data_IF_781918197586
#
_entry.id   IF_781918197586
#
_cell.length_a   1.000
_cell.length_b   1.000
_cell.length_c   1.000
_cell.angle_alpha   90.00
_cell.angle_beta   90.00
_cell.angle_gamma   90.00
#
_symmetry.space_group_name_H-M   'P 1'
#
loop_
_entity.id
_entity.type
_entity.pdbx_description
1 polymer ?
#
# COMPACT_ATOMS: atom_id res chain seq x y z
N UNK A 1 8.77 8.08 7.99
CA UNK A 1 7.80 7.66 6.42
C UNK A 1 8.48 9.15 5.95
N UNK A 2 8.81 8.83 4.74
CA UNK A 2 8.86 10.25 3.73
C UNK A 2 7.85 10.63 3.68
N UNK A 3 7.31 11.63 3.14
CA UNK A 3 6.32 11.97 2.89
C UNK A 3 6.77 13.50 1.92
N UNK A 4 6.16 13.71 0.85
CA UNK A 4 5.96 14.83 -0.16
C UNK A 4 4.45 15.73 -0.36
N UNK A 5 4.37 16.75 0.22
CA UNK A 5 3.06 17.44 -0.77
C UNK A 5 3.70 18.25 -1.88
N UNK A 6 2.53 18.26 -2.90
CA UNK A 6 2.84 18.70 -3.92
C UNK A 6 1.49 19.50 -4.30
N UNK A 7 1.60 20.68 -4.41
CA UNK A 7 0.27 21.80 -4.35
C UNK A 7 0.22 22.98 -5.53
N UNK A 8 -0.96 22.72 -6.09
CA UNK A 8 -1.21 23.30 -7.02
C UNK A 8 -1.05 24.69 -6.99
N UNK A 9 -0.14 25.83 -7.61
CA UNK A 9 -0.62 26.78 -7.87
C UNK A 9 -1.10 27.32 -9.01
N UNK A 10 -1.00 26.75 -9.94
CA UNK A 10 -1.53 27.55 -11.83
C UNK A 10 -2.61 28.14 -11.62
N UNK A 11 -3.11 28.75 -13.05
CA UNK A 11 -3.98 28.95 -13.34
C UNK A 11 -5.87 28.27 -13.31
N UNK A 12 -5.29 26.87 -13.65
CA UNK A 12 -6.65 26.17 -13.07
C UNK A 12 -7.23 26.20 -11.92
N UNK A 13 -6.85 26.21 -11.27
CA UNK A 13 -7.07 26.17 -9.55
C UNK A 13 -7.55 28.08 -9.47
N UNK A 14 -8.45 27.95 -8.48
CA UNK A 14 -9.00 29.30 -8.06
C UNK A 14 -8.40 29.54 -7.19
N UNK A 15 -8.53 31.31 -6.26
CA UNK A 15 -7.87 31.42 -5.28
C UNK A 15 -8.59 30.55 -4.10
N UNK A 16 -9.63 30.60 -3.81
CA UNK A 16 -10.34 29.77 -2.80
C UNK A 16 -10.08 28.09 -2.77
N UNK A 17 -9.83 27.68 -3.89
CA UNK A 17 -9.50 25.87 -4.13
C UNK A 17 -7.84 26.12 -3.43
N UNK A 18 -7.04 27.45 -3.96
CA UNK A 18 -5.41 26.88 -3.40
C UNK A 18 -5.87 27.30 -1.83
N UNK A 19 -6.31 28.17 -1.33
CA UNK A 19 -6.58 28.45 0.29
C UNK A 19 -7.26 26.85 1.05
N UNK A 20 -8.13 26.30 -0.04
CA UNK A 20 -8.65 24.63 0.62
C UNK A 20 -7.45 24.01 0.57
N UNK A 21 -6.39 23.88 -0.03
CA UNK A 21 -5.11 23.19 -0.61
C UNK A 21 -4.48 23.86 0.50
N UNK A 22 -4.61 24.92 1.03
CA UNK A 22 -3.43 25.50 2.20
C UNK A 22 -3.90 24.65 3.42
N UNK A 23 -5.22 24.65 3.61
CA UNK A 23 -5.82 24.55 4.79
C UNK A 23 -5.38 22.42 4.53
N UNK A 24 -5.74 22.00 3.89
CA UNK A 24 -5.62 20.88 3.53
C UNK A 24 -4.75 20.08 3.94
N UNK A 25 -3.11 20.58 3.33
CA UNK A 25 -1.81 20.52 3.69
C UNK A 25 -1.52 20.80 5.39
N UNK A 26 -1.95 21.94 5.94
CA UNK A 26 -1.85 22.15 7.21
C UNK A 26 -2.88 20.96 7.89
N UNK A 27 -3.67 20.33 7.43
CA UNK A 27 -4.48 19.36 8.57
C UNK A 27 -3.90 18.18 8.44
N UNK A 28 -2.98 17.57 6.92
CA UNK A 28 -2.34 16.43 6.61
C UNK A 28 -1.19 16.59 7.39
N UNK A 29 -0.69 17.34 7.44
CA UNK A 29 1.04 17.36 7.72
C UNK A 29 1.10 17.22 9.43
N UNK A 30 -0.33 17.63 10.54
CA UNK A 30 -0.49 17.19 11.66
C UNK A 30 -0.22 15.62 11.77
N UNK A 31 -1.21 14.97 10.95
CA UNK A 31 -1.45 13.72 11.00
C UNK A 31 -0.45 12.56 10.50
N UNK A 32 0.93 13.77 9.85
CA UNK A 32 2.01 12.82 9.13
C UNK A 32 2.88 13.16 10.32
N UNK A 33 3.41 14.30 10.83
CA UNK A 33 4.32 14.55 11.45
C UNK A 33 3.97 13.66 12.55
N UNK A 34 5.72 12.90 13.03
CA UNK A 34 5.74 11.99 14.12
C UNK A 34 6.99 11.30 13.79
N UNK A 35 7.96 11.18 15.15
CA UNK A 35 9.58 10.91 15.41
C UNK A 35 9.41 10.37 14.31
N UNK A 36 10.37 10.47 13.67
CA UNK A 36 11.01 9.59 12.37
C UNK A 36 10.66 9.39 10.85
N UNK A 37 9.50 10.62 11.14
CA UNK A 37 9.08 11.30 9.97
C UNK A 37 9.56 12.52 9.37
N UNK A 38 9.74 12.57 7.72
CA UNK A 38 10.25 14.10 7.13
C UNK A 38 9.39 14.10 6.22
N UNK A 39 8.94 15.20 5.92
CA UNK A 39 7.85 16.16 5.02
C UNK A 39 8.56 16.77 4.35
N UNK A 40 8.03 16.84 2.83
CA UNK A 40 8.65 18.23 1.85
C UNK A 40 7.48 18.80 1.85
N UNK A 41 7.74 19.73 0.21
CA UNK A 41 6.94 20.37 0.29
C UNK A 41 7.85 21.01 -1.11
N UNK A 42 6.41 20.93 -2.32
CA UNK A 42 6.60 21.57 -3.42
C UNK A 42 5.38 22.14 -3.92
N UNK A 43 5.80 23.32 -4.37
CA UNK A 43 4.88 24.01 -5.21
C UNK A 43 5.18 23.82 -6.55
N UNK A 44 3.80 24.14 -7.86
CA UNK A 44 3.91 24.20 -8.80
C UNK A 44 3.02 25.18 -9.35
N UNK A 45 3.28 25.66 -11.18
CA UNK A 45 2.01 26.09 -11.39
C UNK A 45 3.35 26.14 -13.17
N UNK A 46 3.51 27.25 -13.55
CA UNK A 46 4.62 27.17 -15.15
C UNK A 46 5.56 25.93 -14.75
N UNK A 47 6.03 26.19 -13.47
CA UNK A 47 6.94 25.88 -12.89
C UNK A 47 7.18 24.94 -11.33
N UNK A 48 8.07 24.30 -11.17
CA UNK A 48 7.76 23.51 -9.88
C UNK A 48 9.14 24.13 -9.34
N UNK A 49 8.93 24.36 -7.76
CA UNK A 49 9.96 24.87 -7.12
C UNK A 49 9.93 23.84 -5.73
N UNK A 50 10.86 23.29 -4.89
CA UNK A 50 10.88 22.82 -3.65
C UNK A 50 10.72 24.09 -2.59
N UNK A 51 10.01 23.65 -1.54
CA UNK A 51 9.23 24.93 -0.49
C UNK A 51 10.09 24.15 0.79
N UNK A 52 9.99 23.07 1.15
CA UNK A 52 10.38 22.64 2.44
C UNK A 52 11.22 21.39 1.47
N UNK A 53 12.25 20.75 1.85
CA UNK A 53 13.49 19.68 1.73
C UNK A 53 12.62 18.26 2.99
N UNK A 54 12.90 17.38 2.34
CA UNK A 54 12.53 16.39 3.48
C UNK A 54 13.72 16.22 4.76
N UNK A 55 12.52 16.42 6.23
CA UNK A 55 13.58 17.03 7.06
C UNK A 55 13.93 17.89 7.30
N UNK A 56 13.45 18.90 6.74
CA UNK A 56 13.86 20.57 6.96
C UNK A 56 13.31 20.85 8.99
N UNK A 57 11.93 20.47 8.72
CA UNK A 57 11.35 20.92 9.59
C UNK A 57 11.01 20.10 10.52
N UNK A 58 10.91 20.14 11.67
CA UNK A 58 10.90 19.13 12.59
C UNK A 58 9.64 19.17 13.80
N UNK A 59 8.93 20.12 13.51
CA UNK A 59 7.69 20.03 14.04
C UNK A 59 6.49 20.36 13.19
N UNK A 60 5.11 20.17 12.88
CA UNK A 60 4.23 20.60 12.52
C UNK A 60 3.86 21.83 12.46
N UNK A 61 4.48 22.80 13.34
CA UNK A 61 4.06 24.47 13.44
C UNK A 61 4.86 25.20 12.19
N UNK A 62 6.46 24.68 12.48
CA UNK A 62 7.13 25.05 11.26
C UNK A 62 6.80 24.91 9.81
N UNK A 63 6.40 23.82 9.73
CA UNK A 63 6.04 23.43 8.25
C UNK A 63 4.75 24.59 7.82
N UNK A 64 3.90 24.35 8.75
CA UNK A 64 2.37 24.96 8.30
C UNK A 64 2.74 26.49 8.47
N UNK A 65 4.07 27.24 9.22
CA UNK A 65 4.33 28.59 8.92
C UNK A 65 4.50 29.01 7.57
N UNK A 66 5.28 27.97 6.76
CA UNK A 66 6.12 27.54 5.42
C UNK A 66 4.88 27.71 4.51
N UNK A 67 3.85 27.14 4.45
CA UNK A 67 2.81 26.54 4.00
C UNK A 67 1.48 27.97 3.73
N UNK A 68 1.57 28.36 5.26
CA UNK A 68 0.51 29.56 5.05
C UNK A 68 1.63 30.87 4.30
N UNK A 69 2.22 30.81 4.18
CA UNK A 69 3.38 32.35 3.05
C UNK A 69 3.78 32.20 1.92
N UNK A 70 2.57 30.70 1.65
CA UNK A 70 2.68 30.19 0.16
C UNK A 70 1.62 31.20 -0.82
N UNK A 71 2.70 31.84 -1.41
CA UNK A 71 1.44 32.57 -2.48
C UNK A 71 0.84 31.97 -4.05
N UNK A 72 -0.25 31.79 -4.74
CA UNK A 72 -0.60 31.66 -5.63
C UNK A 72 0.37 32.44 -7.08
N UNK A 73 0.84 31.25 -7.54
CA UNK A 73 1.75 31.37 -8.76
C UNK A 73 0.51 31.83 -10.31
N UNK A 74 -0.02 31.71 -10.30
CA UNK A 74 -1.01 31.39 -11.56
C UNK A 74 -0.36 31.01 -12.84
N UNK A 75 -0.44 31.21 -13.75
CA UNK A 75 0.30 30.89 -15.38
C UNK A 75 -0.25 29.38 -15.57
N UNK A 76 0.37 28.10 -16.30
CA UNK A 76 0.65 26.98 -16.86
C UNK A 76 0.05 26.04 -15.88
N UNK A 77 -0.70 24.63 -16.12
CA UNK A 77 -0.61 23.87 -15.27
C UNK A 77 0.58 22.86 -15.47
N UNK A 78 1.59 22.38 -14.97
CA UNK A 78 2.91 21.28 -15.33
C UNK A 78 3.06 20.70 -13.99
N UNK A 79 2.28 19.77 -13.93
CA UNK A 79 2.19 18.58 -13.08
C UNK A 79 3.48 17.71 -13.37
N UNK A 80 3.69 17.37 -14.85
CA UNK A 80 5.07 16.92 -14.97
C UNK A 80 6.31 17.34 -14.78
N UNK A 81 6.46 18.96 -14.23
CA UNK A 81 7.62 19.40 -13.57
C UNK A 81 7.44 18.75 -12.36
N UNK A 82 6.34 19.15 -11.46
CA UNK A 82 6.50 19.04 -10.08
C UNK A 82 6.39 17.57 -10.34
N UNK A 83 6.30 16.33 -10.95
CA UNK A 83 6.50 15.17 -10.40
C UNK A 83 8.66 14.89 -10.57
N UNK A 84 8.58 15.87 -11.41
CA UNK A 84 10.58 15.19 -12.12
C UNK A 84 10.94 16.12 -10.76
N UNK A 85 11.06 16.94 -10.30
CA UNK A 85 11.16 17.82 -9.32
C UNK A 85 11.12 16.92 -7.97
N UNK A 86 9.96 16.60 -7.91
CA UNK A 86 10.06 15.31 -6.69
C UNK A 86 11.17 13.97 -6.47
N UNK A 87 11.00 13.73 -7.87
CA UNK A 87 12.43 12.55 -8.19
C UNK A 87 13.62 13.35 -8.08
N UNK A 88 13.95 14.15 -8.68
CA UNK A 88 15.23 14.55 -8.90
C UNK A 88 15.71 15.37 -7.64
N UNK A 89 14.91 16.33 -6.71
CA UNK A 89 14.93 17.28 -5.89
C UNK A 89 14.62 16.79 -4.62
N UNK A 90 13.71 15.99 -4.08
CA UNK A 90 13.17 15.26 -3.02
C UNK A 90 13.29 14.12 -2.73
N UNK A 91 12.59 13.34 -3.19
CA UNK A 91 13.14 11.83 -3.22
C UNK A 91 14.24 10.96 -3.59
N UNK A 92 15.43 12.05 -4.13
CA UNK A 92 16.83 11.96 -4.45
C UNK A 92 17.50 11.32 -2.65
N UNK A 93 16.98 12.18 -2.15
CA UNK A 93 17.25 12.08 -0.68
C UNK A 93 16.30 11.64 0.44
N UNK A 94 15.65 10.49 0.18
CA UNK A 94 14.59 9.64 0.57
C UNK A 94 15.56 8.58 1.00
N UNK A 95 15.14 8.36 2.00
CA UNK A 95 15.97 6.88 2.92
C UNK A 95 15.29 5.48 2.36
N UNK A 96 16.38 4.48 1.68
CA UNK A 96 15.91 3.55 1.26
C UNK A 96 14.52 2.60 1.98
N UNK A 97 15.15 2.54 2.99
CA UNK A 97 13.65 1.88 3.58
C UNK A 97 12.93 2.33 4.34
N UNK A 98 12.47 3.53 4.10
CA UNK A 98 10.93 4.86 4.27
C UNK A 98 9.88 4.24 3.62
N UNK A 99 9.11 4.26 4.02
CA UNK A 99 8.05 4.24 3.49
C UNK A 99 7.43 5.77 2.63
N UNK A 100 7.85 5.89 0.95
CA UNK A 100 7.96 6.91 0.29
C UNK A 100 6.27 7.08 -0.50
N UNK A 101 5.83 8.59 -0.11
CA UNK A 101 4.99 8.92 -0.53
C UNK A 101 4.92 10.38 -0.93
N UNK A 102 4.09 10.29 -2.00
CA UNK A 102 4.29 11.99 -2.38
C UNK A 102 2.30 11.97 -2.74
N UNK A 103 2.18 13.03 -2.20
CA UNK A 103 0.61 13.43 -2.43
C UNK A 103 0.47 14.51 -3.07
N UNK A 104 -0.14 14.75 -4.08
CA UNK A 104 -0.74 15.81 -5.23
C UNK A 104 -1.79 16.40 -4.80
N UNK A 105 -2.11 17.51 -4.58
CA UNK A 105 -3.01 18.63 -4.92
C UNK A 105 -3.55 18.65 -6.09
N UNK A 106 -4.13 18.84 -7.03
CA UNK A 106 -4.54 19.03 -8.42
C UNK A 106 -5.90 18.91 -9.16
N UNK A 107 -6.49 19.45 -9.58
CA UNK A 107 -7.82 19.47 -10.79
C UNK A 107 -7.38 18.20 -11.93
N UNK A 108 -6.17 17.97 -11.81
CA UNK A 108 -5.66 16.48 -12.51
C UNK A 108 -5.81 17.40 -14.19
N UNK A 109 -5.77 18.89 -14.45
CA UNK A 109 -5.44 19.49 -15.50
C UNK A 109 -4.23 19.84 -15.93
N UNK A 110 -3.39 19.89 -17.08
CA UNK A 110 -2.20 20.35 -17.63
C UNK A 110 -2.84 20.64 -18.90
N UNK A 111 -1.81 22.26 -18.97
CA UNK A 111 -1.36 22.66 -20.04
C UNK A 111 -0.80 21.83 -21.35
N UNK A 112 -0.95 22.53 -22.64
CA UNK A 112 -0.28 21.71 -23.78
C UNK A 112 1.33 21.68 -23.53
N UNK A 113 1.49 20.76 -24.16
CA UNK A 113 3.17 20.40 -24.19
C UNK A 113 3.56 19.89 -23.28
N UNK A 114 2.30 19.45 -21.87
CA UNK A 114 3.06 18.91 -20.68
C UNK A 114 3.43 17.11 -21.09
N UNK A 115 4.22 16.38 -20.71
CA UNK A 115 4.44 14.92 -20.57
C UNK A 115 2.88 14.46 -19.96
N UNK A 116 3.04 13.16 -20.22
CA UNK A 116 1.99 12.48 -19.62
C UNK A 116 2.01 12.12 -18.58
N UNK A 117 0.83 12.29 -17.94
CA UNK A 117 1.12 11.67 -16.54
C UNK A 117 1.37 10.56 -16.19
N UNK A 118 1.36 9.50 -17.17
CA UNK A 118 1.66 8.00 -16.80
C UNK A 118 3.30 8.30 -16.92
N UNK A 119 3.58 8.89 -17.70
CA UNK A 119 4.87 9.00 -18.43
C UNK A 119 5.94 9.38 -16.88
N UNK A 120 5.43 10.53 -16.86
CA UNK A 120 6.09 11.55 -16.07
C UNK A 120 5.69 11.07 -14.64
N UNK A 121 4.91 10.47 -13.82
CA UNK A 121 5.09 9.84 -12.49
C UNK A 121 5.77 7.93 -12.43
N UNK A 122 5.98 7.96 -13.67
CA UNK A 122 6.52 6.41 -14.09
C UNK A 122 8.06 6.36 -12.82
N UNK A 123 8.80 7.39 -13.01
CA UNK A 123 9.99 7.47 -12.00
C UNK A 123 9.61 7.47 -10.86
N UNK A 124 8.54 8.03 -9.96
CA UNK A 124 7.81 7.67 -8.78
C UNK A 124 7.86 5.92 -8.30
N UNK A 125 7.20 5.84 -9.31
CA UNK A 125 6.55 4.62 -9.10
C UNK A 125 7.87 3.62 -9.08
N UNK A 126 8.76 3.89 -10.12
CA UNK A 126 9.81 3.04 -9.95
C UNK A 126 11.08 2.88 -9.00
N UNK A 127 10.70 4.53 -8.23
CA UNK A 127 11.54 4.79 -7.11
C UNK A 127 10.58 3.96 -5.87
N UNK A 128 9.59 3.24 -6.25
CA UNK A 128 9.14 2.88 -4.93
C UNK A 128 8.33 3.72 -4.00
N UNK A 129 7.56 4.99 -4.30
CA UNK A 129 7.15 6.35 -4.22
C UNK A 129 5.74 5.68 -4.59
N UNK A 130 4.66 5.81 -3.13
CA UNK A 130 3.10 5.69 -3.46
C UNK A 130 2.88 6.78 -3.67
N UNK A 131 2.28 6.95 -4.95
CA UNK A 131 1.43 8.28 -5.55
C UNK A 131 0.11 8.46 -5.07
N UNK A 132 -0.34 9.46 -4.20
CA UNK A 132 -1.80 9.81 -4.13
C UNK A 132 -1.87 11.00 -4.74
N UNK A 133 -3.13 10.65 -5.57
CA UNK A 133 -3.78 12.30 -6.33
C UNK A 133 -5.29 12.31 -5.20
N UNK A 134 -4.70 13.74 -4.93
CA UNK A 134 -6.05 14.28 -4.26
C UNK A 134 -6.92 15.64 -4.70
N UNK A 135 -7.91 14.84 -5.42
CA UNK A 135 -8.57 16.20 -6.43
C UNK A 135 -8.97 17.21 -5.89
N UNK A 136 -8.76 18.58 -6.44
CA UNK A 136 -9.49 19.65 -5.83
C UNK A 136 -10.34 20.23 -6.69
N UNK A 137 -11.49 20.94 -6.64
CA UNK A 137 -12.19 22.14 -7.07
C UNK A 137 -13.17 21.01 -7.61
N UNK A 138 -14.41 21.17 -8.10
CA UNK A 138 -15.51 20.75 -9.13
C UNK A 138 -15.04 20.49 -10.16
N UNK A 139 -14.10 20.23 -11.04
CA UNK A 139 -13.34 19.95 -12.22
C UNK A 139 -12.74 18.44 -12.24
N UNK A 140 -13.13 17.92 -11.26
CA UNK A 140 -12.52 16.53 -10.89
C UNK A 140 -12.62 15.42 -12.02
N UNK A 141 -11.31 15.41 -12.37
CA UNK A 141 -10.88 14.12 -13.29
C UNK A 141 -10.72 12.89 -13.16
N UNK A 142 -11.45 12.37 -12.71
CA UNK A 142 -10.60 10.95 -11.46
C UNK A 142 -10.37 10.07 -12.78
N UNK A 143 -11.03 10.13 -13.91
CA UNK A 143 -10.47 9.41 -15.04
C UNK A 143 -8.70 9.83 -15.45
N UNK A 144 -8.12 11.34 -15.49
CA UNK A 144 -7.08 11.77 -15.42
C UNK A 144 -6.36 11.43 -14.61
N UNK A 145 -6.65 11.63 -12.75
CA UNK A 145 -5.64 11.49 -11.91
C UNK A 145 -5.51 10.27 -11.27
N UNK A 146 -5.92 9.32 -11.81
CA UNK A 146 -5.59 7.75 -11.65
C UNK A 146 -4.38 7.47 -12.74
N UNK A 147 -4.47 8.07 -14.01
CA UNK A 147 -3.10 8.08 -14.71
C UNK A 147 -1.43 8.51 -13.89
N UNK A 148 -1.88 9.31 -12.75
CA UNK A 148 -0.29 8.95 -11.59
C UNK A 148 -0.39 8.52 -11.14
N UNK A 149 -1.07 7.55 -10.30
CA UNK A 149 -1.24 6.60 -9.62
C UNK A 149 -1.12 5.01 -9.59
N UNK A 150 -0.74 4.42 -8.55
CA UNK A 150 -0.63 2.88 -9.05
C UNK A 150 -2.07 1.93 -8.76
N UNK A 151 -2.74 2.87 -7.88
CA UNK A 151 -4.13 2.16 -7.84
C UNK A 151 -5.17 3.39 -8.00
N UNK A 152 -6.67 3.14 -8.53
CA UNK A 152 -7.22 4.15 -8.82
C UNK A 152 -8.18 4.01 -7.32
N UNK A 153 -7.39 3.22 -6.26
CA UNK A 153 -7.89 4.18 -4.92
C UNK A 153 -7.48 5.22 -4.30
N UNK A 154 -5.89 4.93 -4.82
CA UNK A 154 -4.69 5.92 -4.56
C UNK A 154 -5.16 7.54 -5.13
N UNK A 155 -6.37 7.47 -5.73
CA UNK A 155 -7.46 9.00 -6.19
C UNK A 155 -8.46 9.02 -5.12
N UNK A 156 -8.16 10.70 -4.63
CA UNK A 156 -9.17 10.54 -3.67
C UNK A 156 -9.54 12.49 -3.49
N UNK A 157 -10.66 12.35 -2.75
CA UNK A 157 -11.60 13.45 -2.99
C UNK A 157 -11.08 13.95 -1.43
N UNK A 158 -11.25 15.66 -0.93
CA UNK A 158 -10.49 16.52 -0.07
C UNK A 158 -11.11 15.86 0.93
N UNK A 159 -12.43 15.63 0.74
CA UNK A 159 -13.65 14.89 2.16
C UNK A 159 -12.75 13.95 2.59
N UNK A 160 -12.13 12.66 2.13
CA UNK A 160 -11.85 11.39 2.18
C UNK A 160 -10.54 10.67 2.25
N UNK A 161 -9.84 12.20 2.33
CA UNK A 161 -7.91 11.96 2.08
C UNK A 161 -7.65 11.57 3.26
N UNK A 162 -8.40 12.44 4.68
CA UNK A 162 -7.77 12.62 5.56
C UNK A 162 -8.32 11.02 6.67
N UNK A 163 -9.29 10.22 6.08
CA UNK A 163 -9.44 8.70 6.61
C UNK A 163 -8.71 7.56 5.68
N UNK A 164 -8.67 8.00 4.31
CA UNK A 164 -7.60 7.08 3.17
C UNK A 164 -6.36 7.54 4.17
N UNK A 165 -5.95 8.39 4.71
CA UNK A 165 -4.57 8.36 4.77
C UNK A 165 -3.75 7.81 6.16
N UNK A 166 -5.34 8.18 7.08
CA UNK A 166 -5.03 7.10 8.32
C UNK A 166 -5.60 5.70 8.21
N UNK A 167 -5.59 5.11 7.53
CA UNK A 167 -6.10 4.48 6.74
C UNK A 167 -4.45 3.81 6.03
N UNK A 168 -3.63 3.99 5.32
CA UNK A 168 -2.44 3.90 5.02
C UNK A 168 -1.52 4.24 6.27
N UNK A 169 -1.16 4.73 6.91
CA UNK A 169 -0.71 4.85 8.20
C UNK A 169 -0.66 3.67 8.89
N UNK A 170 -1.57 3.60 9.38
CA UNK A 170 -2.01 2.11 10.23
C UNK A 170 -1.68 0.78 9.69
N UNK A 171 -1.88 1.30 8.36
CA UNK A 171 -1.38 -0.29 8.00
C UNK A 171 0.13 -0.38 7.69
N UNK A 172 0.53 0.88 7.47
CA UNK A 172 2.10 1.19 7.55
C UNK A 172 2.94 0.38 8.70
N UNK A 173 2.32 0.85 9.69
CA UNK A 173 2.84 0.36 11.61
C UNK A 173 1.84 -1.00 11.55
N UNK A 174 0.98 -0.85 10.83
CA UNK A 174 0.44 -2.56 11.27
C UNK A 174 1.64 -3.37 10.45
N UNK A 175 2.09 -3.43 9.72
CA UNK A 175 2.84 -4.48 8.66
C UNK A 175 3.82 -3.55 7.85
N UNK A 176 4.81 -3.06 8.26
CA UNK A 176 5.91 -2.46 8.20
C UNK A 176 7.09 -3.45 7.13
N UNK A 177 6.65 -4.66 6.84
CA UNK A 177 7.43 -5.05 5.48
C UNK A 177 7.37 -4.13 3.94
N UNK A 178 6.71 -3.86 3.97
CA UNK A 178 6.22 -3.05 2.69
C UNK A 178 7.24 -1.98 2.08
N UNK A 179 8.20 -1.29 2.88
CA UNK A 179 9.22 -0.69 2.87
C UNK A 179 10.16 -1.09 2.37
N UNK A 180 10.94 -2.74 2.69
CA UNK A 180 11.93 -3.19 2.35
C UNK A 180 11.67 -3.80 0.88
N UNK A 181 11.00 -3.83 0.10
CA UNK A 181 11.23 -4.04 -1.11
C UNK A 181 11.00 -2.76 -2.18
N UNK A 182 11.83 -1.80 -1.84
CA UNK A 182 12.35 -0.84 -2.47
C UNK A 182 13.67 -1.32 -2.39
N UNK A 183 14.51 -1.27 -1.92
CA UNK A 183 15.89 -1.78 -1.56
C UNK A 183 16.18 -3.34 -2.35
N UNK A 184 15.45 -3.89 -2.10
CA UNK A 184 15.36 -5.46 -2.92
C UNK A 184 15.30 -6.02 -4.51
N UNK A 185 15.39 -4.79 -4.94
CA UNK A 185 15.88 -4.69 -6.60
C UNK A 185 17.19 -4.51 -7.20
N UNK A 186 17.95 -4.89 -6.25
CA UNK A 186 19.53 -5.15 -6.35
C UNK A 186 19.65 -6.37 -6.24
N UNK A 187 19.99 -7.30 -7.11
CA UNK A 187 20.26 -8.81 -7.08
C UNK A 187 21.79 -9.33 -5.86
N UNK A 188 21.58 -9.88 -5.52
CA UNK A 188 22.29 -11.46 -4.70
C UNK A 188 21.32 -12.01 -4.18
N UNK A 189 22.01 -13.19 -4.76
CA UNK A 189 21.45 -14.79 -4.63
C UNK A 189 21.64 -15.55 -3.23
N UNK A 190 20.31 -16.12 -2.70
CA UNK A 190 20.60 -17.46 -2.31
C UNK A 190 19.84 -17.78 -0.89
N UNK A 191 19.46 -18.86 -0.87
CA UNK A 191 18.62 -19.27 0.07
C UNK A 191 18.80 -20.20 1.39
N UNK A 192 18.02 -19.98 3.00
CA UNK A 192 18.46 -21.27 3.82
C UNK A 192 17.29 -21.59 4.98
N UNK A 193 16.69 -22.35 4.64
CA UNK A 193 15.59 -22.78 5.12
C UNK A 193 15.87 -23.32 6.71
N UNK A 194 15.15 -23.22 7.87
CA UNK A 194 14.81 -24.45 8.94
C UNK A 194 14.03 -23.79 9.65
N UNK A 195 13.04 -25.03 10.31
CA UNK A 195 12.18 -25.14 11.05
C UNK A 195 12.23 -24.77 12.92
N UNK A 196 11.34 -24.71 13.35
CA UNK A 196 11.50 -25.03 15.18
C UNK A 196 10.90 -25.66 15.68
N UNK A 197 11.55 -25.81 17.28
CA UNK A 197 10.62 -26.84 18.29
C UNK A 197 10.39 -26.49 19.34
N UNK A 198 9.77 -26.98 20.11
CA UNK A 198 8.79 -26.94 21.63
C UNK A 198 9.29 -26.54 22.82
N UNK A 199 9.09 -25.12 23.29
CA UNK A 199 9.80 -25.09 24.62
C UNK A 199 8.93 -25.56 25.95
N UNK A 200 9.85 -26.57 26.66
CA UNK A 200 9.40 -27.20 27.63
C UNK A 200 8.89 -26.76 29.18
N UNK A 201 8.24 -25.81 29.03
CA UNK A 201 7.35 -24.72 29.99
C UNK A 201 5.89 -24.66 29.90
N UNK A 202 5.39 -24.96 28.87
CA UNK A 202 4.27 -24.75 28.08
C UNK A 202 3.15 -25.74 28.33
N UNK A 203 3.69 -27.25 28.42
CA UNK A 203 2.94 -28.52 29.02
C UNK A 203 1.08 -28.02 29.78
N UNK A 204 1.83 -27.99 30.93
CA UNK A 204 0.86 -28.01 32.05
C UNK A 204 -0.24 -26.69 31.84
N UNK A 205 0.08 -25.57 31.31
CA UNK A 205 -0.91 -25.08 30.93
C UNK A 205 -2.03 -25.36 29.38
N UNK A 206 -1.77 -25.90 29.08
CA UNK A 206 -2.29 -26.53 27.65
C UNK A 206 -2.98 -27.71 27.60
N UNK A 207 -2.61 -28.52 28.81
CA UNK A 207 -3.25 -29.80 28.86
C UNK A 207 -4.55 -29.15 29.82
N UNK A 208 -4.86 -28.41 30.29
CA UNK A 208 -5.66 -28.02 31.64
C UNK A 208 -6.78 -27.22 30.56
N UNK A 209 -6.67 -26.77 29.22
CA UNK A 209 -7.77 -26.32 28.54
C UNK A 209 -8.12 -27.27 27.91
N UNK A 210 -7.78 -28.51 27.41
CA UNK A 210 -7.87 -29.63 26.46
C UNK A 210 -8.98 -30.49 27.02
N UNK A 211 -9.02 -30.68 28.15
CA UNK A 211 -9.68 -31.86 28.88
C UNK A 211 -11.38 -31.33 29.57
N UNK A 212 -11.91 -30.35 28.99
CA UNK A 212 -13.33 -29.64 28.82
C UNK A 212 -14.12 -29.70 28.01
N UNK A 213 -13.83 -30.04 26.49
CA UNK A 213 -14.89 -30.38 25.47
C UNK A 213 -14.00 -30.92 24.20
N UNK A 214 -13.91 -31.86 23.68
CA UNK A 214 -13.65 -32.84 22.60
C UNK A 214 -11.95 -32.83 21.84
N UNK A 215 -11.68 -33.92 21.54
CA UNK A 215 -11.20 -34.55 20.75
C UNK A 215 -9.66 -34.19 20.26
N UNK A 216 -8.72 -34.60 20.51
CA UNK A 216 -7.57 -35.00 20.37
C UNK A 216 -6.91 -34.89 18.36
N UNK A 217 -7.34 -34.69 17.71
CA UNK A 217 -7.40 -35.12 16.25
C UNK A 217 -7.70 -34.08 15.32
N UNK A 218 -6.97 -33.23 15.40
CA UNK A 218 -7.03 -31.76 14.34
C UNK A 218 -5.48 -30.89 14.63
N UNK A 219 -4.90 -31.20 13.58
CA UNK A 219 -3.49 -30.43 13.75
C UNK A 219 -3.77 -29.05 13.66
N UNK A 220 -4.74 -28.28 13.28
CA UNK A 220 -5.12 -26.96 13.05
C UNK A 220 -5.37 -26.48 14.56
N UNK A 221 -5.63 -27.02 15.88
CA UNK A 221 -6.00 -26.52 16.76
C UNK A 221 -5.12 -26.08 17.54
N UNK A 222 -4.29 -26.57 17.78
CA UNK A 222 -2.90 -25.83 18.78
C UNK A 222 -2.18 -24.65 18.13
N UNK A 223 -2.36 -24.45 17.09
CA UNK A 223 -2.48 -23.00 16.11
C UNK A 223 -2.82 -21.71 16.37
N UNK A 224 -4.28 -22.06 17.03
CA UNK A 224 -5.29 -21.06 16.87
C UNK A 224 -5.50 -20.78 18.27
N UNK A 225 -5.52 -22.06 19.33
CA UNK A 225 -5.38 -21.60 20.84
C UNK A 225 -3.80 -21.85 22.09
N UNK A 226 -3.12 -22.12 21.51
CA UNK A 226 -1.61 -22.49 21.73
C UNK A 226 -0.99 -21.58 21.00
N UNK A 227 -0.68 -20.58 20.45
CA UNK A 227 0.04 -20.24 19.43
C UNK A 227 1.89 -19.89 20.13
N UNK A 228 2.77 -20.42 19.37
CA UNK A 228 4.28 -20.72 19.70
C UNK A 228 4.20 -19.05 19.84
N UNK A 229 4.48 -18.54 21.41
CA UNK A 229 5.06 -16.68 21.38
C UNK A 229 6.43 -17.13 21.05
N UNK A 230 7.17 -16.48 19.93
CA UNK A 230 8.27 -16.31 19.57
C UNK A 230 9.03 -15.17 19.95
N UNK A 231 8.79 -14.73 21.15
CA UNK A 231 9.30 -13.28 21.37
C UNK A 231 10.80 -13.44 21.68
N UNK A 232 11.67 -13.07 20.55
CA UNK A 232 12.50 -12.88 20.59
C UNK A 232 13.40 -11.84 20.91
N UNK A 233 14.25 -11.93 22.18
CA UNK A 233 14.46 -10.93 23.02
C UNK A 233 16.39 -10.57 22.75
N UNK A 234 16.78 -9.99 21.56
CA UNK A 234 17.72 -9.56 20.94
C UNK A 234 18.61 -7.97 22.12
N UNK A 235 19.24 -8.34 22.28
CA UNK A 235 20.31 -8.06 23.66
C UNK A 235 21.32 -7.16 22.72
N UNK A 236 21.32 -5.75 22.16
CA UNK A 236 22.81 -4.89 21.32
C UNK A 236 23.73 -4.60 22.32
N UNK A 237 24.77 -4.45 21.99
CA UNK A 237 25.89 -3.71 22.67
C UNK A 237 26.99 -3.46 21.93
N UNK A 238 27.07 -1.80 22.18
CA UNK A 238 28.68 -1.25 21.64
C UNK A 238 29.59 -0.76 22.42
N UNK A 239 30.79 -1.12 22.20
CA UNK A 239 31.80 -0.23 23.06
C UNK A 239 32.69 -1.48 23.60
N UNK A 240 34.06 -0.85 23.35
CA UNK A 240 34.52 -1.26 24.62
C UNK A 240 34.70 -1.94 26.10
N UNK A 241 34.63 -2.97 26.18
CA UNK A 241 34.33 -3.47 27.87
C UNK A 241 32.76 -4.18 27.98
N UNK A 242 32.20 -4.13 26.79
CA UNK A 242 30.66 -5.37 27.04
C UNK A 242 30.96 -5.97 27.41
N UNK A 243 30.78 -6.46 28.65
CA UNK A 243 30.58 -7.90 28.94
C UNK A 243 29.36 -8.58 28.26
N UNK A 244 30.13 -10.09 27.78
CA UNK A 244 28.70 -11.07 27.26
C UNK A 244 28.12 -11.76 28.22
N UNK A 245 28.38 -11.50 29.28
CA UNK A 245 28.28 -12.34 30.84
C UNK A 245 27.22 -11.35 31.28
N UNK A 246 26.77 -10.33 31.21
CA UNK A 246 26.37 -9.42 32.22
C UNK A 246 24.53 -9.06 30.56
N UNK A 247 24.78 -9.39 29.61
CA UNK A 247 24.07 -9.11 28.48
C UNK A 247 23.46 -10.57 28.19
N UNK A 248 23.97 -11.59 28.54
CA UNK A 248 23.45 -13.43 28.77
C UNK A 248 22.37 -12.97 29.87
N UNK A 249 22.12 -12.79 30.74
CA UNK A 249 21.69 -12.34 31.91
C UNK A 249 19.70 -11.31 31.68
N UNK A 250 20.47 -10.98 30.44
CA UNK A 250 19.22 -9.92 29.34
C UNK A 250 18.21 -10.54 28.71
N UNK A 251 18.92 -11.30 27.77
CA UNK A 251 18.58 -12.22 26.09
C UNK A 251 18.87 -13.85 27.08
N UNK A 252 17.38 -14.31 26.63
CA UNK A 252 16.91 -15.93 27.30
C UNK A 252 18.05 -16.42 26.63
N UNK A 253 18.95 -16.43 25.87
CA UNK A 253 19.64 -17.71 24.90
C UNK A 253 20.99 -16.81 24.16
N UNK A 254 22.18 -17.89 24.26
CA UNK A 254 23.28 -17.46 23.60
C UNK A 254 23.10 -16.79 22.35
N UNK A 255 22.55 -17.20 21.42
CA UNK A 255 22.05 -17.05 20.01
C UNK A 255 21.83 -15.66 19.86
N UNK A 256 21.30 -14.87 20.68
CA UNK A 256 20.56 -13.46 21.00
C UNK A 256 21.55 -12.49 21.17
N UNK A 257 22.66 -12.36 21.32
CA UNK A 257 23.00 -11.32 22.10
C UNK A 257 24.74 -11.21 20.37
N UNK A 258 24.22 -9.84 20.00
CA UNK A 258 24.86 -9.39 18.92
C UNK A 258 25.75 -8.33 19.62
N UNK A 259 26.85 -8.56 19.63
CA UNK A 259 27.94 -7.59 19.87
C UNK A 259 28.59 -6.94 18.58
N UNK A 260 28.83 -5.90 18.31
CA UNK A 260 29.69 -5.28 17.02
C UNK A 260 30.82 -4.50 18.11
N UNK A 261 31.98 -4.69 17.45
CA UNK A 261 33.01 -4.14 17.93
C UNK A 261 32.45 -2.42 17.51
N UNK A 262 32.23 -1.98 16.65
CA UNK A 262 31.90 -0.72 15.77
C UNK A 262 30.36 -0.26 15.32
N UNK A 263 30.15 0.83 15.11
CA UNK A 263 28.37 1.08 15.34
C UNK A 263 28.39 0.90 13.72
N UNK A 264 29.16 0.80 12.58
CA UNK A 264 29.42 -0.11 11.33
C UNK A 264 28.62 -1.31 11.21
N UNK A 265 29.50 -2.27 11.55
CA UNK A 265 29.26 -3.42 11.56
C UNK A 265 27.48 -4.04 12.19
N UNK A 266 27.35 -3.08 13.39
CA UNK A 266 26.05 -3.17 13.38
C UNK A 266 24.85 -2.65 12.68
N UNK A 267 25.14 -1.37 11.91
CA UNK A 267 24.43 -1.45 10.48
C UNK A 267 24.09 -2.64 9.86
N UNK A 268 25.21 -2.79 9.47
CA UNK A 268 25.69 -4.09 8.21
C UNK A 268 24.68 -5.56 8.96
N UNK A 269 24.97 -5.65 10.38
CA UNK A 269 24.09 -6.85 11.04
C UNK A 269 22.74 -6.85 10.94
N UNK A 270 22.38 -5.08 11.40
CA UNK A 270 20.90 -4.94 11.47
C UNK A 270 20.28 -4.74 9.92
N UNK A 271 20.83 -4.73 9.08
CA UNK A 271 20.55 -4.99 7.35
C UNK A 271 20.15 -6.22 7.14
N UNK A 272 21.43 -7.36 7.45
CA UNK A 272 20.73 -8.82 7.51
C UNK A 272 19.37 -9.30 8.16
N UNK A 273 19.06 -8.44 9.56
CA UNK A 273 17.98 -8.88 10.15
C UNK A 273 16.71 -8.54 9.37
N UNK A 274 16.49 -7.11 9.23
CA UNK A 274 15.01 -6.56 8.42
C UNK A 274 14.92 -6.90 6.72
N UNK A 275 15.70 -7.84 6.12
CA UNK A 275 15.92 -8.59 4.92
C UNK A 275 14.64 -9.76 5.30
N UNK A 276 15.21 -10.93 6.41
CA UNK A 276 14.78 -11.69 6.48
C UNK A 276 13.72 -11.62 7.84
N UNK A 277 12.99 -10.39 7.84
CA UNK A 277 11.71 -10.05 8.31
C UNK A 277 10.75 -10.26 6.98
N UNK A 278 10.87 -9.96 5.92
CA UNK A 278 9.88 -9.56 4.82
C UNK A 278 9.66 -10.48 3.87
N UNK A 279 9.47 -11.51 3.76
CA UNK A 279 8.90 -12.32 3.06
C UNK A 279 8.06 -12.70 2.14
N UNK A 280 8.68 -12.14 0.71
CA UNK A 280 7.36 -12.02 -0.50
C UNK A 280 6.21 -12.88 -0.22
N UNK A 281 5.02 -12.63 -0.65
CA UNK A 281 3.74 -13.81 -0.62
C UNK A 281 2.65 -13.42 -1.61
N UNK A 282 2.88 -14.44 -2.59
CA UNK A 282 2.12 -14.50 -3.88
C UNK A 282 0.55 -13.92 -3.97
N UNK A 283 0.15 -13.41 -4.36
CA UNK A 283 -1.20 -13.41 -4.34
C UNK A 283 -2.05 -14.74 -4.91
N UNK A 284 -3.26 -15.12 -4.41
CA UNK A 284 -4.21 -15.83 -4.37
C UNK A 284 -5.69 -15.51 -4.99
N UNK A 285 -5.98 -16.69 -5.60
CA UNK A 285 -7.54 -15.92 -6.33
C UNK A 285 -8.27 -16.37 -5.13
N UNK A 286 -9.58 -15.58 -5.14
CA UNK A 286 -10.88 -16.02 -4.51
C UNK A 286 -11.42 -16.76 -4.96
N UNK A 287 -12.42 -17.35 -4.39
CA UNK A 287 -13.55 -18.88 -5.35
C UNK A 287 -14.18 -17.59 -6.10
N UNK A 288 -14.56 -18.51 -7.34
CA UNK A 288 -15.41 -17.68 -8.48
C UNK A 288 -17.02 -16.94 -7.94
N UNK A 289 -17.69 -16.27 -8.01
CA UNK A 289 -18.72 -15.71 -7.97
C UNK A 289 -19.14 -15.54 -9.73
N UNK A 290 -20.51 -16.19 -9.45
CA UNK A 290 -21.06 -16.14 -10.88
C UNK A 290 -22.05 -14.99 -11.26
N UNK A 291 -22.22 -14.81 -12.68
CA UNK A 291 -23.60 -14.36 -12.70
C UNK A 291 -24.79 -14.95 -12.98
N UNK A 292 -26.03 -14.16 -13.16
CA UNK A 292 -27.43 -14.87 -13.73
C UNK A 292 -26.49 -15.24 -15.37
N UNK A 293 -27.44 -15.82 -16.03
CA UNK A 293 -27.54 -16.76 -17.22
C UNK A 293 -28.33 -15.88 -18.04
N UNK A 294 -27.45 -15.44 -19.66
CA UNK A 294 -28.32 -14.14 -20.47
C UNK A 294 -29.61 -14.98 -20.90
N UNK A 295 -30.03 -16.38 -20.83
CA UNK A 295 -31.25 -16.40 -21.40
C UNK A 295 -31.52 -17.73 -20.23
N UNK A 296 -33.12 -18.05 -19.99
CA UNK A 296 -33.51 -18.83 -19.06
C UNK A 296 -33.50 -20.34 -19.65
N UNK A 297 -33.73 -20.74 -21.13
CA UNK A 297 -33.19 -21.77 -21.81
C UNK A 297 -32.85 -21.38 -23.23
N UNK A 298 -32.86 -22.77 -23.70
CA UNK A 298 -32.01 -22.45 -25.19
C UNK A 298 -30.72 -22.64 -25.45
N UNK A 299 -29.97 -22.35 -23.97
CA UNK A 299 -28.94 -22.33 -23.84
C UNK A 299 -28.19 -20.93 -23.88
N UNK A 300 -27.47 -20.69 -23.07
CA UNK A 300 -27.14 -19.37 -22.78
C UNK A 300 -25.58 -19.05 -22.00
N UNK A 301 -24.88 -18.29 -22.08
CA UNK A 301 -23.41 -17.86 -21.38
C UNK A 301 -23.73 -17.19 -19.81
N UNK A 302 -22.88 -17.91 -18.81
CA UNK A 302 -23.07 -16.83 -17.55
C UNK A 302 -21.14 -16.44 -17.42
N UNK A 303 -21.11 -15.48 -16.52
CA UNK A 303 -19.53 -14.80 -16.55
C UNK A 303 -19.58 -15.15 -15.13
N UNK A 304 -18.37 -16.31 -14.70
CA UNK A 304 -17.44 -16.28 -13.72
C UNK A 304 -16.74 -15.15 -13.37
N UNK A 305 -16.52 -14.66 -12.33
CA UNK A 305 -15.47 -13.49 -12.24
C UNK A 305 -14.80 -14.15 -10.38
N UNK A 306 -13.75 -13.85 -10.43
CA UNK A 306 -12.90 -13.64 -9.04
C UNK A 306 -11.88 -12.76 -9.28
N UNK A 307 -11.18 -12.77 -7.42
CA UNK A 307 -10.90 -11.48 -6.83
C UNK A 307 -9.04 -11.62 -6.51
N UNK A 308 -8.39 -11.26 -6.88
CA UNK A 308 -6.95 -11.32 -6.26
C UNK A 308 -6.45 -11.01 -5.16
N UNK A 309 -7.77 -11.72 -3.65
CA UNK A 309 -7.67 -11.11 -2.02
C UNK A 309 -7.48 -12.79 -1.59
N UNK A 310 -6.99 -14.05 -1.75
CA UNK A 310 -7.66 -15.20 -0.94
C UNK A 310 -5.82 -15.76 -1.51
N UNK A 311 -4.77 -15.29 -0.78
CA UNK A 311 -4.64 -14.01 -0.20
C UNK A 311 -4.29 -13.09 -1.13
N UNK A 312 -4.16 -11.73 -0.53
CA UNK A 312 -3.86 -10.78 -1.67
C UNK A 312 -2.22 -10.62 -1.82
N UNK A 313 -1.52 -10.23 -2.70
CA UNK A 313 -0.36 -10.12 -2.81
C UNK A 313 0.32 -9.37 -2.03
N UNK A 314 1.02 -9.95 -0.61
CA UNK A 314 1.90 -8.57 -0.36
C UNK A 314 3.17 -9.25 -0.31
N UNK A 315 4.27 -7.94 0.25
CA UNK A 315 5.52 -7.97 0.23
C UNK A 315 5.89 -8.29 -1.08
N UNK A 316 5.44 -7.85 -2.26
CA UNK A 316 6.06 -7.96 -3.61
C UNK A 316 6.09 -9.07 -4.12
N UNK A 317 5.32 -10.04 -3.74
CA UNK A 317 4.30 -11.35 -4.05
C UNK A 317 3.52 -11.30 -5.62
N UNK A 318 4.12 -11.62 -6.20
CA UNK A 318 3.15 -11.89 -7.70
C UNK A 318 2.05 -11.77 -7.50
N UNK A 319 1.58 -11.07 -8.37
CA UNK A 319 0.24 -10.71 -8.78
C UNK A 319 -0.86 -12.37 -9.25
N UNK A 320 -2.10 -11.87 -9.34
CA UNK A 320 -2.51 -13.08 -9.31
C UNK A 320 -2.48 -13.79 -11.39
N UNK A 321 -2.22 -12.61 -12.03
CA UNK A 321 -2.27 -12.91 -13.22
C UNK A 321 -1.33 -14.26 -13.97
N UNK A 322 -0.64 -14.47 -13.48
CA UNK A 322 0.30 -15.85 -13.67
C UNK A 322 -0.71 -17.42 -13.10
N UNK A 323 -1.91 -16.82 -12.81
CA UNK A 323 -2.70 -18.28 -12.58
C UNK A 323 -3.76 -18.21 -13.07
N UNK A 324 -3.91 -17.15 -14.43
CA UNK A 324 -5.40 -17.30 -15.11
C UNK A 324 -5.69 -15.84 -15.09
N UNK A 325 -6.80 -16.36 -15.79
CA UNK A 325 -7.68 -14.88 -15.87
C UNK A 325 -8.62 -14.62 -15.03
N UNK A 326 -9.04 -13.21 -14.48
CA UNK A 326 -9.97 -13.09 -13.69
C UNK A 326 -11.72 -13.52 -14.20
N UNK A 327 -11.82 -13.38 -14.70
CA UNK A 327 -12.95 -13.26 -15.63
C UNK A 327 -13.13 -14.48 -17.03
N UNK A 328 -14.11 -15.51 -16.81
CA UNK A 328 -14.36 -16.66 -17.89
C UNK A 328 -15.38 -16.25 -18.07
N UNK A 329 -16.01 -17.23 -19.14
CA UNK A 329 -17.47 -17.45 -19.97
C UNK A 329 -18.00 -18.66 -19.52
N UNK A 330 -19.02 -19.56 -19.01
CA UNK A 330 -19.16 -20.48 -19.72
C UNK A 330 -20.44 -20.76 -19.64
N UNK A 331 -21.12 -22.12 -20.67
CA UNK A 331 -22.27 -22.57 -21.23
C UNK A 331 -23.28 -22.55 -19.60
N UNK A 332 -24.76 -22.55 -19.99
CA UNK A 332 -25.64 -22.48 -18.78
C UNK A 332 -27.23 -22.41 -19.70
N UNK A 333 -27.85 -22.93 -19.18
CA UNK A 333 -29.23 -23.59 -19.57
C UNK A 333 -29.39 -23.96 -20.94
N UNK A 334 -28.68 -25.13 -20.81
CA UNK A 334 -28.74 -26.09 -21.97
C UNK A 334 -30.19 -26.66 -22.25
N UNK A 335 -31.16 -26.83 -21.31
CA UNK A 335 -31.75 -27.36 -21.95
C UNK A 335 -32.46 -26.30 -22.74
N UNK A 336 -33.65 -27.42 -23.88
CA UNK A 336 -34.55 -27.01 -24.65
C UNK A 336 -35.99 -26.24 -24.23
N UNK A 337 -36.22 -24.90 -24.22
CA UNK A 337 -37.12 -24.11 -24.43
C UNK A 337 -38.74 -25.05 -24.76
N UNK A 338 -39.32 -25.25 -23.57
CA UNK A 338 -40.82 -25.49 -24.45
C UNK A 338 -41.50 -24.66 -25.00
N UNK A 339 -41.95 -25.16 -26.32
CA UNK A 339 -42.71 -24.12 -27.25
C UNK A 339 -43.87 -24.45 -26.77
N UNK A 340 -44.68 -23.53 -26.77
CA UNK A 340 -46.21 -23.64 -26.01
C UNK A 340 -47.24 -24.30 -27.42
N UNK A 341 -47.42 -25.33 -27.31
CA UNK A 341 -48.41 -25.74 -28.90
C UNK A 341 -49.97 -24.75 -28.51
N UNK A 342 -50.25 -23.92 -29.96
CA UNK A 342 -51.20 -23.33 -29.91
C UNK A 342 -52.16 -23.74 -30.68
N UNK A 343 -53.23 -24.62 -30.24
CA UNK A 343 -54.47 -25.16 -30.87
C UNK A 343 -55.17 -23.99 -31.29
N UNK A 344 -55.28 -23.89 -32.39
CA UNK A 344 -56.10 -23.12 -33.57
C UNK A 344 -57.49 -24.10 -33.58
N UNK A 345 -58.51 -23.52 -33.05
CA UNK A 345 -59.77 -23.91 -33.16
C UNK A 345 -60.10 -23.12 -34.16
N UNK A 346 -60.73 -23.95 -35.61
CA UNK A 346 -61.19 -23.55 -36.58
C UNK A 346 -62.78 -23.81 -36.50
N UNK A 347 -63.40 -22.76 -36.35
CA UNK A 347 -64.89 -22.99 -36.65
C UNK A 347 -65.38 -22.73 -38.03
N UNK A 348 -66.05 -23.63 -38.61
CA UNK A 348 -66.20 -23.34 -40.04
C UNK A 348 -68.29 -23.48 -39.46
N UNK A 349 -68.52 -22.28 -39.73
CA UNK A 349 -70.26 -21.86 -39.80
C UNK A 349 -70.67 -21.65 -41.44
N UNK A 350 -71.42 -22.76 -41.56
CA UNK A 350 -72.15 -22.93 -42.38
C UNK A 350 -73.47 -22.02 -42.52
N UNK A 351 -73.97 -21.69 -43.72
CA UNK A 351 -74.40 -20.26 -43.83
C UNK A 351 -75.97 -21.40 -44.18
#
# INVERSE_FOLDING_TARGET
MDVAFIMDSSGSIKRAEFYEERLLVKKLVVQVTATGNREALILFGSSASVKAQLGQYDTAEKYIEVVQKLRKKNGRTRIDRALNVAVDEVFSSARPYAYKIVIVLSDGVQSKGAKSLRESSRPLRQANVRVLAVGIGTGMAKNRLRLMTGSDDDVVDVKDIEGHLQYIITNIYRNPCGAVQAANNFPSSTPVTKECVDHPLYTSFCERKATEHMCWAHADFMDIYCPKSCVRIIVVGIGQGMSKEKMKKAAGSKEEIIIHDSYQELIEGLHTLIDGICIPKDGGYSNWSESECSVTCGGGIKTLTRTCTNPPPINGGSDCTRLGPASKNVPCNEYACSSKSFTFLVIYVKI
#
